data_IF_373442217069
#
_entry.id   IF_373442217069
#
_cell.length_a   1.000
_cell.length_b   1.000
_cell.length_c   1.000
_cell.angle_alpha   90.00
_cell.angle_beta   90.00
_cell.angle_gamma   90.00
#
_symmetry.space_group_name_H-M   'P 1'
#
loop_
_entity.id
_entity.type
_entity.pdbx_description
1 polymer ?
#
# COMPACT_ATOMS: atom_id res chain seq x y z
N UNK A 1 78.14 4.65 -40.11
CA UNK A 1 77.94 6.25 -40.39
C UNK A 1 76.91 6.22 -40.71
N UNK A 2 76.08 7.09 -40.06
CA UNK A 2 74.95 7.91 -39.99
C UNK A 2 74.01 8.02 -41.19
N UNK A 3 72.64 7.61 -41.41
CA UNK A 3 71.85 8.72 -41.48
C UNK A 3 70.08 7.72 -41.16
N UNK A 4 69.27 8.95 -40.15
CA UNK A 4 67.83 8.27 -39.51
C UNK A 4 66.97 8.49 -40.22
N UNK A 5 65.49 7.33 -40.63
CA UNK A 5 64.26 7.81 -41.42
C UNK A 5 63.47 8.13 -40.06
N UNK A 6 62.75 9.05 -40.10
CA UNK A 6 61.94 9.46 -39.35
C UNK A 6 60.30 9.14 -39.42
N UNK A 7 59.97 8.32 -38.38
CA UNK A 7 58.37 8.05 -38.42
C UNK A 7 58.11 9.19 -37.68
N UNK A 8 56.89 9.91 -38.30
CA UNK A 8 55.63 10.98 -37.64
C UNK A 8 54.24 9.41 -36.61
N UNK A 9 54.58 9.86 -35.61
CA UNK A 9 53.54 8.74 -35.12
C UNK A 9 52.31 9.95 -34.80
N UNK A 10 51.65 9.89 -35.65
CA UNK A 10 50.07 10.60 -35.51
C UNK A 10 49.34 9.60 -33.99
N UNK A 11 48.74 10.36 -33.31
CA UNK A 11 47.99 9.85 -32.34
C UNK A 11 46.60 10.27 -32.43
N UNK A 12 45.64 9.24 -32.93
CA UNK A 12 44.80 9.06 -33.33
C UNK A 12 44.11 8.49 -31.89
N UNK A 13 43.47 10.21 -31.16
CA UNK A 13 42.46 9.98 -29.85
C UNK A 13 41.51 9.03 -30.53
N UNK A 14 40.89 8.01 -29.92
CA UNK A 14 39.84 7.40 -29.98
C UNK A 14 38.18 7.99 -28.18
N UNK A 15 38.23 9.08 -28.91
CA UNK A 15 37.41 9.93 -28.00
C UNK A 15 35.83 8.43 -27.54
N UNK A 16 36.19 7.21 -26.63
CA UNK A 16 35.18 6.20 -26.47
C UNK A 16 34.00 7.30 -25.58
N UNK A 17 32.78 7.71 -26.36
CA UNK A 17 32.02 7.83 -25.76
C UNK A 17 31.10 7.07 -25.20
N UNK A 18 31.31 6.32 -23.75
CA UNK A 18 30.89 6.16 -22.96
C UNK A 18 29.30 6.76 -22.68
N UNK A 19 28.59 6.21 -23.68
CA UNK A 19 27.29 6.89 -23.34
C UNK A 19 26.76 6.06 -22.30
N UNK A 20 26.71 6.09 -21.03
CA UNK A 20 26.32 5.44 -20.17
C UNK A 20 24.54 5.20 -20.04
N UNK A 21 24.01 4.38 -20.34
CA UNK A 21 22.28 4.25 -20.33
C UNK A 21 22.21 4.79 -18.85
N UNK A 22 21.40 5.96 -18.38
CA UNK A 22 20.51 5.64 -17.66
C UNK A 22 19.36 4.97 -17.64
N UNK A 23 20.03 3.73 -17.31
CA UNK A 23 18.60 2.96 -17.28
C UNK A 23 18.23 3.99 -15.41
N UNK A 24 16.98 4.51 -16.10
CA UNK A 24 16.22 4.65 -15.25
C UNK A 24 15.34 3.36 -14.54
N UNK A 25 15.54 3.05 -13.49
CA UNK A 25 15.52 1.80 -12.39
C UNK A 25 14.25 1.47 -12.98
N UNK A 26 13.64 0.77 -13.66
CA UNK A 26 12.33 0.36 -14.17
C UNK A 26 11.83 -0.50 -12.72
N UNK A 27 11.38 0.21 -11.88
CA UNK A 27 10.59 -0.42 -10.72
C UNK A 27 9.86 -1.50 -10.98
N UNK A 28 10.38 -2.64 -10.07
CA UNK A 28 10.03 -3.66 -10.45
C UNK A 28 8.21 -4.09 -10.64
N UNK A 29 7.46 -2.77 -9.67
CA UNK A 29 5.95 -3.02 -9.61
C UNK A 29 5.60 -2.06 -11.04
N UNK A 30 5.07 -2.86 -12.06
CA UNK A 30 4.39 -1.73 -13.24
C UNK A 30 3.15 -0.86 -12.73
N UNK A 31 2.86 -1.15 -11.74
CA UNK A 31 1.67 0.29 -11.17
C UNK A 31 2.66 1.47 -10.89
N UNK A 32 3.37 1.05 -10.49
CA UNK A 32 4.78 2.19 -10.07
C UNK A 32 5.37 3.19 -11.08
N UNK A 33 4.53 3.70 -12.24
CA UNK A 33 4.87 4.79 -13.05
C UNK A 33 4.66 6.01 -13.22
N UNK A 34 4.83 7.22 -13.25
CA UNK A 34 4.49 8.61 -12.72
C UNK A 34 2.87 9.03 -13.99
N UNK A 35 3.04 8.32 -14.71
CA UNK A 35 1.79 8.16 -15.88
C UNK A 35 0.53 7.38 -14.91
N UNK A 36 0.47 7.04 -14.10
CA UNK A 36 -0.49 5.93 -13.61
C UNK A 36 -1.12 7.01 -12.21
N UNK A 37 -0.33 8.16 -12.14
CA UNK A 37 -0.63 8.68 -10.57
C UNK A 37 -2.05 9.19 -10.16
N UNK A 38 -2.91 9.96 -11.02
CA UNK A 38 -3.77 9.74 -11.32
C UNK A 38 -5.05 9.13 -10.83
N UNK A 39 -4.47 7.74 -10.63
CA UNK A 39 -5.39 6.56 -9.81
C UNK A 39 -4.80 5.93 -8.62
N UNK A 40 -3.73 7.14 -7.75
CA UNK A 40 -3.08 6.48 -6.53
C UNK A 40 -3.53 7.40 -5.90
N UNK A 41 -3.76 8.83 -6.07
CA UNK A 41 -3.72 9.72 -5.07
C UNK A 41 -4.70 9.40 -3.40
N UNK A 42 -3.87 8.81 -2.38
CA UNK A 42 -4.41 8.23 -1.73
C UNK A 42 -5.60 9.36 -0.71
N UNK A 43 -5.54 10.72 -1.03
CA UNK A 43 -6.18 12.09 -0.44
C UNK A 43 -7.57 12.01 -1.23
N UNK A 44 -7.77 11.19 -2.73
CA UNK A 44 -8.61 11.86 -3.33
C UNK A 44 -10.04 11.45 -2.70
N UNK A 45 -10.51 10.81 -1.88
CA UNK A 45 -11.57 10.39 -1.33
C UNK A 45 -11.96 11.43 0.41
N UNK A 46 -10.90 12.33 0.43
CA UNK A 46 -11.12 13.30 1.59
C UNK A 46 -11.85 12.54 2.88
N UNK A 47 -12.31 13.39 3.44
CA UNK A 47 -12.82 13.06 4.65
C UNK A 47 -14.30 12.08 4.67
N UNK A 48 -14.41 11.02 3.72
CA UNK A 48 -15.45 10.38 3.70
C UNK A 48 -14.91 9.32 5.32
N UNK A 49 -15.45 9.58 6.41
CA UNK A 49 -15.60 8.63 7.35
C UNK A 49 -16.35 7.59 7.19
N UNK A 50 -15.97 6.70 6.52
CA UNK A 50 -16.90 5.30 5.89
C UNK A 50 -15.55 4.22 6.16
N UNK A 51 -16.44 3.37 7.20
CA UNK A 51 -15.45 2.48 7.39
C UNK A 51 -15.00 1.67 5.74
N UNK A 52 -13.89 1.00 5.98
CA UNK A 52 -13.33 -0.24 4.94
C UNK A 52 -13.14 -1.25 5.85
N UNK A 53 -13.83 -2.45 5.03
CA UNK A 53 -13.44 -3.99 5.12
C UNK A 53 -12.38 -4.43 4.37
N UNK A 54 -11.04 -5.31 4.98
CA UNK A 54 -10.37 -5.82 3.78
C UNK A 54 -10.73 -6.92 3.37
N UNK A 55 -10.99 -7.19 2.19
CA UNK A 55 -11.71 -8.39 1.20
C UNK A 55 -11.13 -9.29 1.47
N UNK A 56 -9.75 -9.25 0.20
CA UNK A 56 -8.87 -10.40 0.63
C UNK A 56 -7.43 -9.89 0.80
N UNK A 57 -6.60 -10.43 0.81
CA UNK A 57 -4.77 -10.51 0.58
C UNK A 57 -4.51 -11.47 -0.13
N UNK A 58 -2.97 -11.41 -1.06
CA UNK A 58 -2.48 -12.49 -1.61
C UNK A 58 -1.46 -13.61 -0.43
N UNK A 59 -1.87 -13.02 0.63
CA UNK A 59 -0.78 -13.86 1.90
C UNK A 59 -1.53 -14.13 2.81
N UNK A 60 -1.01 -15.58 3.36
CA UNK A 60 -2.23 -16.00 4.70
C UNK A 60 -1.57 -14.94 5.85
N UNK A 61 -0.64 -14.49 6.31
CA UNK A 61 -0.38 -13.93 7.78
C UNK A 61 -0.07 -12.12 7.53
N UNK A 62 -0.52 -11.44 8.48
CA UNK A 62 -0.57 -10.23 8.49
C UNK A 62 -0.45 -9.96 10.19
N UNK A 63 0.85 -9.68 10.48
CA UNK A 63 1.48 -9.35 12.02
C UNK A 63 0.73 -7.79 12.23
N UNK A 64 0.59 -6.84 11.41
CA UNK A 64 -0.01 -5.37 11.28
C UNK A 64 -1.30 -5.78 11.22
N UNK A 65 -2.00 -6.18 11.06
CA UNK A 65 -3.63 -6.49 10.63
C UNK A 65 -4.20 -7.94 11.27
N UNK A 66 -4.01 -8.36 12.66
CA UNK A 66 -4.32 -9.53 13.51
C UNK A 66 -3.92 -10.77 12.81
N UNK A 67 -2.69 -11.01 12.05
CA UNK A 67 -2.32 -12.09 11.89
C UNK A 67 -3.25 -12.79 10.92
N UNK A 68 -3.68 -14.37 10.86
CA UNK A 68 -4.59 -14.62 10.11
C UNK A 68 -6.40 -14.35 10.37
N UNK A 69 -6.16 -13.66 11.01
CA UNK A 69 -7.37 -13.17 11.79
C UNK A 69 -8.61 -12.49 10.57
N UNK A 70 -9.96 -12.82 10.68
CA UNK A 70 -11.03 -12.56 9.89
C UNK A 70 -11.24 -10.87 10.05
N UNK A 71 -12.29 -10.28 9.26
CA UNK A 71 -13.14 -9.68 9.71
C UNK A 71 -12.12 -7.82 9.84
N UNK A 72 -10.95 -7.88 9.48
CA UNK A 72 -10.10 -6.98 9.86
C UNK A 72 -10.94 -5.87 8.40
N UNK A 73 -11.08 -4.37 9.23
CA UNK A 73 -11.45 -3.11 9.19
C UNK A 73 -10.69 -1.60 9.64
N UNK A 74 -10.61 -0.76 8.81
CA UNK A 74 -9.88 0.41 9.01
C UNK A 74 -10.91 1.41 9.04
N UNK A 75 -11.09 1.98 9.97
CA UNK A 75 -11.81 3.60 10.07
C UNK A 75 -11.05 4.65 10.76
N UNK A 76 -10.98 5.50 9.68
CA UNK A 76 -10.30 6.90 10.08
C UNK A 76 -10.83 7.74 11.33
N UNK A 77 -10.11 8.45 12.37
CA UNK A 77 -10.22 8.92 13.45
C UNK A 77 -10.54 10.20 13.17
N UNK A 78 -9.55 10.84 12.73
CA UNK A 78 -8.87 12.48 12.19
C UNK A 78 -8.36 12.78 11.32
N UNK A 79 -8.15 13.31 10.72
CA UNK A 79 -7.45 13.88 9.21
C UNK A 79 -6.65 14.96 9.43
N UNK A 80 -5.46 15.35 10.09
CA UNK A 80 -4.91 16.60 9.84
C UNK A 80 -3.76 16.93 8.65
N UNK A 81 -4.43 18.27 7.95
CA UNK A 81 -3.70 18.28 6.85
C UNK A 81 -4.21 17.59 5.81
N UNK A 82 -2.97 17.58 5.21
CA UNK A 82 -3.61 16.30 4.05
C UNK A 82 -2.84 15.09 3.84
N UNK A 83 -1.32 14.72 4.83
CA UNK A 83 -0.50 14.06 5.26
C UNK A 83 -1.03 13.53 6.29
N UNK A 84 -1.69 13.23 7.18
CA UNK A 84 -1.60 12.56 8.48
C UNK A 84 -3.19 12.19 8.73
N UNK A 85 -3.03 11.02 9.30
CA UNK A 85 -4.30 10.47 9.64
C UNK A 85 -4.05 9.85 10.64
N UNK A 86 -4.76 9.95 12.05
CA UNK A 86 -4.96 8.85 12.98
C UNK A 86 -6.25 8.20 12.44
N UNK A 87 -6.06 6.12 12.96
CA UNK A 87 -7.21 5.82 12.54
C UNK A 87 -6.97 4.33 13.61
N UNK A 88 -8.29 3.81 13.15
CA UNK A 88 -8.42 2.62 14.17
C UNK A 88 -8.25 1.24 13.06
N UNK A 89 -7.70 0.55 13.31
CA UNK A 89 -7.54 -0.77 12.44
C UNK A 89 -8.26 -1.57 13.47
N UNK A 90 -8.95 -2.93 13.20
CA UNK A 90 -9.44 -3.79 13.95
C UNK A 90 -9.75 -4.87 13.41
N UNK A 91 -9.81 -5.96 14.00
CA UNK A 91 -9.99 -7.38 13.31
C UNK A 91 -10.91 -8.44 14.46
N UNK A 92 -11.22 -9.06 13.94
CA UNK A 92 -12.70 -10.33 14.46
C UNK A 92 -11.73 -11.47 15.29
N UNK A 93 -11.99 -11.65 16.28
CA UNK A 93 -11.24 -12.81 17.54
C UNK A 93 -12.22 -13.86 17.90
N UNK A 94 -12.14 -14.95 17.43
CA UNK A 94 -13.31 -15.70 17.87
C UNK A 94 -13.00 -16.03 19.34
N UNK A 95 -14.61 -15.99 20.16
CA UNK A 95 -15.05 -15.78 21.15
C UNK A 95 -14.28 -14.41 22.15
N UNK A 96 -14.07 -13.25 21.65
CA UNK A 96 -13.22 -11.90 22.13
C UNK A 96 -13.97 -10.91 21.36
N UNK A 97 -14.69 -10.81 20.37
CA UNK A 97 -15.55 -10.27 20.03
C UNK A 97 -13.92 -9.18 19.19
N UNK A 98 -14.25 -7.30 18.38
CA UNK A 98 -13.22 -6.97 17.78
C UNK A 98 -12.11 -6.58 18.80
N UNK A 99 -11.20 -7.28 18.17
CA UNK A 99 -9.64 -6.69 18.81
C UNK A 99 -9.43 -4.83 17.98
N UNK A 100 -8.23 -3.89 18.36
CA UNK A 100 -8.03 -3.53 17.81
C UNK A 100 -6.40 -2.73 18.22
N UNK A 101 -6.08 -2.05 17.42
CA UNK A 101 -4.71 -1.08 17.65
C UNK A 101 -5.46 0.82 17.02
N UNK A 102 -4.97 1.81 17.03
CA UNK A 102 -4.62 2.94 16.89
C UNK A 102 -3.63 3.08 16.24
N UNK A 103 -3.80 3.57 14.94
CA UNK A 103 -2.44 3.79 13.91
C UNK A 103 -2.44 5.22 13.53
N UNK A 104 -1.19 6.01 13.42
CA UNK A 104 -1.20 7.26 12.63
C UNK A 104 -0.14 6.94 11.36
N UNK A 105 -1.47 7.39 10.52
CA UNK A 105 -0.70 7.25 8.99
C UNK A 105 -0.53 8.56 8.79
N UNK A 106 1.26 8.32 8.30
CA UNK A 106 1.70 9.60 7.08
C UNK A 106 1.86 9.62 5.53
N UNK A 107 1.55 10.31 4.78
CA UNK A 107 1.41 10.00 3.24
C UNK A 107 2.24 10.86 2.63
N UNK A 108 3.44 10.32 1.69
CA UNK A 108 3.82 10.40 1.02
C UNK A 108 3.57 10.51 -0.68
N UNK A 109 4.86 11.13 -1.22
CA UNK A 109 4.97 10.61 -2.28
C UNK A 109 5.56 9.86 -2.84
N UNK A 110 6.20 9.23 -3.97
CA UNK A 110 7.20 8.04 -4.16
C UNK A 110 7.55 8.36 -5.40
N UNK A 111 8.50 8.19 -5.50
CA UNK A 111 9.56 8.85 -6.49
C UNK A 111 9.23 9.21 -7.84
N UNK A 112 9.11 10.51 -8.11
CA UNK A 112 8.71 10.77 -10.04
C UNK A 112 7.25 11.14 -9.41
N UNK A 113 6.32 11.16 -8.61
CA UNK A 113 5.08 11.39 -8.25
C UNK A 113 4.95 12.73 -7.75
N UNK A 114 3.49 13.98 -8.51
CA UNK A 114 3.18 14.75 -7.60
C UNK A 114 1.84 14.89 -6.70
N UNK A 115 1.50 13.19 -6.73
CA UNK A 115 0.27 13.17 -5.67
C UNK A 115 0.93 12.37 -4.46
N UNK A 116 -0.18 11.67 -3.48
CA UNK A 116 0.25 10.85 -2.04
C UNK A 116 -0.11 9.71 -2.52
N UNK A 117 1.06 8.70 -3.11
CA UNK A 117 0.97 6.96 -3.03
C UNK A 117 1.43 6.31 -1.88
N UNK A 118 2.61 6.63 -1.29
CA UNK A 118 3.12 6.03 -0.18
C UNK A 118 2.50 5.99 1.20
N UNK A 119 2.26 5.09 1.49
CA UNK A 119 1.64 4.98 3.21
C UNK A 119 2.88 4.92 4.23
N UNK A 120 3.20 5.23 5.23
CA UNK A 120 3.51 4.78 6.54
C UNK A 120 3.48 5.12 7.31
N UNK A 121 2.64 3.80 8.11
CA UNK A 121 1.94 3.40 9.40
C UNK A 121 2.73 3.39 10.67
N UNK A 122 2.58 3.92 11.76
CA UNK A 122 2.75 3.35 12.75
C UNK A 122 1.80 3.46 13.99
N UNK A 123 2.14 2.17 14.79
CA UNK A 123 1.23 1.61 15.86
C UNK A 123 1.39 2.62 17.41
N UNK A 124 0.66 2.78 17.68
CA UNK A 124 0.37 3.63 19.69
C UNK A 124 0.68 2.06 19.91
N UNK A 125 0.35 0.88 20.45
CA UNK A 125 0.41 0.33 21.20
C UNK A 125 1.75 -1.03 20.82
N UNK A 126 2.07 -1.08 19.79
CA UNK A 126 2.98 -1.99 19.30
C UNK A 126 4.03 -1.35 18.95
N UNK A 127 5.56 -1.35 19.50
CA UNK A 127 6.18 -1.02 18.48
C UNK A 127 6.65 -1.04 16.88
N UNK A 128 6.01 -0.53 15.48
CA UNK A 128 6.12 -1.30 14.16
C UNK A 128 6.08 0.07 13.91
N UNK A 129 6.39 0.06 12.57
CA UNK A 129 6.14 0.59 11.75
C UNK A 129 6.77 -0.09 10.06
N UNK A 130 5.22 0.39 9.00
CA UNK A 130 5.08 -0.43 8.10
C UNK A 130 4.49 0.28 7.11
N UNK A 131 4.59 0.06 5.57
CA UNK A 131 4.85 0.26 4.92
C UNK A 131 4.01 -0.37 3.18
N UNK A 132 2.97 0.72 3.02
CA UNK A 132 2.36 0.48 1.84
C UNK A 132 2.31 1.49 0.48
N UNK A 133 2.04 1.33 -0.53
CA UNK A 133 1.59 1.77 -2.16
C UNK A 133 0.29 1.77 -2.34
N UNK A 134 -0.45 2.96 -2.75
CA UNK A 134 -1.65 2.61 -3.22
C UNK A 134 -1.20 2.25 -4.83
N UNK A 135 -2.18 1.24 -5.31
CA UNK A 135 -2.30 0.53 -6.57
C UNK A 135 -3.46 1.21 -7.30
N UNK A 136 -4.30 1.40 -6.53
CA UNK A 136 -5.79 2.00 -7.93
C UNK A 136 -6.38 2.42 -6.10
N UNK A 137 -6.87 3.59 -6.30
CA UNK A 137 -8.38 4.09 -5.04
C UNK A 137 -9.38 4.99 -5.96
N UNK A 138 -10.68 3.81 -5.88
CA UNK A 138 -11.62 4.70 -5.93
C UNK A 138 -12.74 4.72 -4.94
N UNK A 139 -13.24 5.45 -4.43
CA UNK A 139 -13.89 6.38 -3.55
C UNK A 139 -15.50 5.43 -3.46
N UNK A 140 -15.91 4.90 -4.38
CA UNK A 140 -16.94 4.17 -4.49
C UNK A 140 -16.67 2.69 -4.45
N UNK A 141 -15.72 1.92 -4.95
CA UNK A 141 -15.67 1.06 -5.26
C UNK A 141 -14.71 0.26 -4.28
N UNK A 142 -13.11 0.49 -4.58
CA UNK A 142 -12.52 0.00 -3.96
C UNK A 142 -11.17 0.92 -3.84
N UNK A 143 -10.24 0.11 -2.66
CA UNK A 143 -8.60 0.51 -2.31
C UNK A 143 -7.56 -0.46 -2.68
N UNK A 144 -6.96 -0.66 -3.16
CA UNK A 144 -5.70 -1.67 -3.47
C UNK A 144 -4.75 -1.14 -2.93
N UNK A 145 -3.94 -2.29 -2.42
CA UNK A 145 -2.51 -1.61 -1.87
C UNK A 145 -1.33 -2.84 -2.50
N UNK A 146 -0.49 -1.97 -2.26
CA UNK A 146 0.93 -3.40 -1.99
C UNK A 146 1.64 -3.12 -0.74
N UNK A 147 1.88 -3.97 -0.11
CA UNK A 147 2.41 -4.40 1.41
C UNK A 147 4.16 -4.78 0.98
N UNK A 148 5.01 -3.53 1.49
CA UNK A 148 6.64 -3.57 1.29
C UNK A 148 6.88 -4.93 2.11
N UNK A 149 6.36 -4.90 3.10
CA UNK A 149 7.17 -6.14 4.05
C UNK A 149 6.52 -7.22 3.96
N UNK A 150 5.47 -7.82 2.83
CA UNK A 150 4.99 -8.76 2.98
C UNK A 150 4.94 -10.03 1.36
N UNK A 151 5.25 -10.63 1.46
CA UNK A 151 5.65 -11.91 0.18
C UNK A 151 6.56 -10.81 -0.37
N UNK A 152 7.88 -11.04 0.27
CA UNK A 152 8.93 -10.05 -0.09
C UNK A 152 9.13 -8.93 -1.23
N UNK A 153 7.91 -8.14 -0.83
CA UNK A 153 7.60 -6.61 -0.95
C UNK A 153 6.13 -7.32 -2.27
N UNK A 154 5.75 -7.97 -2.56
CA UNK A 154 4.64 -8.62 -3.78
C UNK A 154 3.17 -8.60 -3.08
N UNK A 155 2.98 -8.65 -1.41
CA UNK A 155 1.64 -8.45 -0.84
C UNK A 155 0.76 -7.59 -1.12
N UNK A 156 -0.47 -7.92 -1.49
CA UNK A 156 -1.39 -6.70 -2.11
C UNK A 156 -2.64 -7.26 -1.35
N UNK A 157 -3.23 -6.20 -0.87
CA UNK A 157 -4.47 -6.33 -0.27
C UNK A 157 -5.71 -5.48 -1.08
N UNK A 158 -7.08 -6.31 -1.45
CA UNK A 158 -8.20 -5.23 -2.04
C UNK A 158 -9.08 -5.15 -0.63
N UNK A 159 -9.38 -3.42 -0.54
CA UNK A 159 -10.32 -3.21 0.43
C UNK A 159 -11.69 -2.59 -0.13
N UNK A 160 -12.65 -2.66 0.14
CA UNK A 160 -13.73 -1.92 0.12
C UNK A 160 -14.36 -1.09 1.11
N UNK A 161 -15.16 -0.08 1.04
CA UNK A 161 -16.10 0.77 1.56
C UNK A 161 -17.48 -0.52 2.34
N UNK A 162 -17.57 0.27 3.00
CA UNK A 162 -18.84 -0.76 3.90
C UNK A 162 -20.15 -0.75 2.89
N UNK A 163 -20.58 0.67 2.37
CA UNK A 163 -21.59 0.85 1.96
C UNK A 163 -21.76 -0.06 0.31
N UNK A 164 -20.49 -0.27 0.21
CA UNK A 164 -20.88 -1.67 -1.43
C UNK A 164 -19.77 -2.54 -0.48
N UNK A 165 -19.57 -3.27 0.45
CA UNK A 165 -18.98 -4.26 0.81
C UNK A 165 -20.05 -5.30 0.49
N UNK A 166 -21.09 -5.45 0.83
CA UNK A 166 -22.39 -6.46 0.87
C UNK A 166 -22.80 -6.91 -0.48
N UNK A 167 -22.46 -6.20 -1.58
CA UNK A 167 -22.64 -6.29 -3.27
C UNK A 167 -22.21 -7.34 -3.75
N UNK A 168 -21.73 -8.07 -3.23
CA UNK A 168 -21.10 -9.20 -3.64
C UNK A 168 -20.72 -9.52 -5.22
N UNK A 169 -19.96 -8.44 -5.52
CA UNK A 169 -19.85 -8.96 -7.06
C UNK A 169 -18.42 -8.59 -7.07
N UNK A 170 -17.86 -9.51 -8.74
CA UNK A 170 -16.43 -9.32 -9.54
C UNK A 170 -16.77 -7.94 -10.10
N UNK A 171 -16.02 -7.28 -9.65
CA UNK A 171 -15.69 -5.97 -10.79
C UNK A 171 -14.31 -5.37 -11.42
N UNK A 172 -14.40 -4.44 -11.49
CA UNK A 172 -12.76 -4.14 -12.09
C UNK A 172 -11.41 -3.89 -11.29
N UNK A 173 -12.18 -3.49 -10.14
CA UNK A 173 -11.47 -3.66 -8.91
C UNK A 173 -10.85 -4.95 -8.45
N UNK A 174 -11.40 -6.03 -8.79
CA UNK A 174 -11.30 -7.77 -8.90
C UNK A 174 -9.55 -7.63 -9.89
N UNK A 175 -10.67 -7.12 -11.22
CA UNK A 175 -9.63 -7.46 -12.27
C UNK A 175 -8.40 -7.03 -12.15
N UNK A 176 -8.07 -5.34 -11.73
CA UNK A 176 -7.16 -4.90 -11.41
C UNK A 176 -6.35 -5.48 -10.62
N UNK A 177 -6.49 -6.03 -9.50
CA UNK A 177 -6.43 -6.70 -8.51
C UNK A 177 -5.50 -8.10 -8.83
N UNK A 178 -6.12 -8.70 -10.30
CA UNK A 178 -5.27 -10.26 -10.59
C UNK A 178 -4.36 -9.80 -11.54
N UNK A 179 -4.49 -8.53 -12.10
CA UNK A 179 -3.58 -8.17 -12.94
C UNK A 179 -2.55 -7.50 -12.61
N UNK A 180 -1.82 -7.15 -11.59
CA UNK A 180 -0.94 -6.53 -10.66
C UNK A 180 -0.41 -7.35 -9.47
N UNK A 181 -1.18 -8.25 -8.69
CA UNK A 181 -1.05 -9.31 -7.60
C UNK A 181 -0.78 -10.16 -8.02
N UNK A 182 -1.53 -10.56 -8.62
CA UNK A 182 -1.15 -12.52 -9.33
C UNK A 182 -3.52 -12.60 -8.71
N UNK A 183 -3.88 -13.89 -9.86
CA UNK A 183 -5.02 -14.11 -9.32
C UNK A 183 -5.02 -15.28 -7.83
N UNK A 184 -4.19 -15.93 -7.48
CA UNK A 184 -4.03 -16.68 -6.92
C UNK A 184 -2.74 -16.71 -6.31
N UNK A 185 -2.36 -17.12 -4.61
CA UNK A 185 -3.72 -17.55 -3.77
C UNK A 185 -4.54 -16.15 -3.10
N UNK A 186 -5.82 -16.96 -3.06
CA UNK A 186 -6.23 -15.61 -2.76
C UNK A 186 -6.74 -15.82 -1.04
N UNK A 187 -6.72 -14.99 0.09
CA UNK A 187 -7.05 -15.68 1.18
C UNK A 187 -8.15 -14.57 1.88
N UNK A 188 -9.55 -14.87 1.98
CA UNK A 188 -10.70 -14.14 2.25
C UNK A 188 -10.61 -13.73 3.21
N UNK A 189 -10.53 -12.02 3.48
CA UNK A 189 -10.32 -11.82 4.99
C UNK A 189 -11.73 -11.58 5.63
N UNK A 190 -12.66 -10.81 4.94
CA UNK A 190 -13.95 -10.06 4.78
C UNK A 190 -15.15 -11.63 4.76
N UNK A 191 -16.34 -11.44 5.35
CA UNK A 191 -17.45 -12.58 5.35
C UNK A 191 -18.47 -11.38 5.58
N UNK A 192 -19.80 -11.74 5.61
CA UNK A 192 -21.00 -11.47 5.72
C UNK A 192 -20.90 -11.22 7.19
N UNK A 193 -21.13 -11.69 7.81
CA UNK A 193 -20.79 -12.27 9.44
C UNK A 193 -19.50 -10.99 10.49
N UNK A 194 -18.77 -10.50 9.60
CA UNK A 194 -17.79 -9.48 9.74
C UNK A 194 -18.60 -8.33 10.84
N UNK A 195 -20.16 -7.85 9.86
CA UNK A 195 -20.82 -6.65 10.52
C UNK A 195 -21.71 -7.16 11.53
N UNK A 196 -21.77 -8.24 12.01
CA UNK A 196 -22.14 -8.91 13.38
C UNK A 196 -21.36 -9.04 14.44
N UNK A 197 -19.68 -8.43 14.51
CA UNK A 197 -19.03 -8.52 15.10
C UNK A 197 -18.75 -7.86 16.28
N UNK A 198 -19.62 -8.00 17.67
CA UNK A 198 -19.78 -6.95 18.72
C UNK A 198 -17.87 -6.31 18.83
N UNK A 199 -18.05 -4.68 18.43
CA UNK A 199 -17.10 -3.80 19.78
C UNK A 199 -17.08 -4.35 20.59
N UNK A 200 -15.60 -5.31 20.97
CA UNK A 200 -15.93 -5.61 22.68
C UNK A 200 -15.36 -4.21 23.43
N UNK A 201 -15.84 -3.91 24.73
CA UNK A 201 -15.76 -3.11 24.77
C UNK A 201 -14.62 -3.20 25.77
N UNK A 202 -13.05 -2.53 25.46
CA UNK A 202 -11.65 -2.98 26.36
C UNK A 202 -12.15 -1.73 26.96
N UNK A 203 -12.62 -1.60 28.18
CA UNK A 203 -12.16 -0.01 28.83
C UNK A 203 -11.56 0.73 28.95
N UNK A 204 -10.68 0.62 27.88
CA UNK A 204 -9.24 1.33 27.97
C UNK A 204 -9.62 2.19 27.15
N UNK A 205 -9.92 3.73 27.54
CA UNK A 205 -9.85 4.46 26.56
C UNK A 205 -9.02 4.99 25.81
N UNK A 206 -9.46 5.55 24.52
CA UNK A 206 -8.04 5.73 23.82
C UNK A 206 -7.38 7.26 24.91
N UNK A 207 -5.88 6.92 24.89
CA UNK A 207 -4.81 7.93 25.68
C UNK A 207 -5.22 9.80 25.01
N UNK A 208 -6.21 9.67 24.39
CA UNK A 208 -6.82 11.01 23.74
C UNK A 208 -8.10 11.64 24.64
N UNK A 209 -8.56 10.80 25.40
CA UNK A 209 -9.73 10.86 25.99
C UNK A 209 -9.71 11.37 27.24
N UNK A 210 -8.53 11.58 27.85
CA UNK A 210 -7.81 12.62 28.69
C UNK A 210 -7.31 14.08 28.21
#
# INVERSE_FOLDING_TARGET
>A
MHAPWSLWLGTIAIFDLQRSPCFAEISPYPELRPDLERYQDARRCGLKNEDYYLVYRNYPYDSNYGGTSRCVKFHAIEVFGDTHTTAKYSWGTPGFGRQYLHGRQHLASSPGYSIKNLHTITSHHVPGVWRHHTIYKNCYSCYIARHHYARGGYGCSLWRPASVISQNRIDYCDFIFDALCGSSPKYYIYDPACERTPDTFVTNMAPWDE
#
